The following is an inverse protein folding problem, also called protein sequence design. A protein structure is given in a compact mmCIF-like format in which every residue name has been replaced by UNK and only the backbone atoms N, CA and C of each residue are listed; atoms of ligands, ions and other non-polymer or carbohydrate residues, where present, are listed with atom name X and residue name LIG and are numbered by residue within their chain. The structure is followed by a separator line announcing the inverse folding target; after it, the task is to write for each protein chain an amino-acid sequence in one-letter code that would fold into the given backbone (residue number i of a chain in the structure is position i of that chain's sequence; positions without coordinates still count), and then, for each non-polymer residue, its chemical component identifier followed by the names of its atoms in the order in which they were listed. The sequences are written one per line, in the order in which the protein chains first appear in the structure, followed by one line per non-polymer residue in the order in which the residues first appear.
data_IF_143365657939
#
_entry.id   IF_143365657939
#
_cell.length_a   1.000
_cell.length_b   1.000
_cell.length_c   1.000
_cell.angle_alpha   90.00
_cell.angle_beta   90.00
_cell.angle_gamma   90.00
#
_symmetry.space_group_name_H-M   'P 1'
#
loop_
_entity.id
_entity.type
_entity.pdbx_description
1 polymer ?
#
# COMPACT_ATOMS: atom_id res chain seq x y z
N UNK A 1 -2.42 22.67 10.23
CA UNK A 1 -2.16 23.21 11.58
C UNK A 1 -1.66 22.00 12.89
N UNK A 2 -2.32 20.82 13.20
CA UNK A 2 -1.93 19.96 13.83
C UNK A 2 -0.87 18.76 12.99
N UNK A 3 -1.70 18.52 11.99
CA UNK A 3 -0.47 17.69 10.84
C UNK A 3 0.68 17.91 10.69
N UNK A 4 0.85 18.93 10.31
CA UNK A 4 1.85 19.88 9.80
C UNK A 4 2.89 20.33 10.68
N UNK A 5 2.84 20.52 12.51
CA UNK A 5 3.49 20.91 13.57
C UNK A 5 3.80 19.37 13.75
N UNK A 6 3.28 17.92 13.57
CA UNK A 6 3.75 16.58 14.06
C UNK A 6 4.69 15.84 12.81
N UNK A 7 5.04 16.55 11.43
CA UNK A 7 5.42 15.91 10.70
C UNK A 7 6.80 15.95 10.44
N UNK A 8 7.18 16.93 11.02
CA UNK A 8 8.91 16.81 11.20
C UNK A 8 9.48 15.37 12.49
N UNK A 9 8.63 15.53 12.98
CA UNK A 9 8.96 14.38 14.23
C UNK A 9 8.13 12.71 13.80
N UNK A 10 7.52 12.93 12.93
CA UNK A 10 6.34 11.54 12.34
C UNK A 10 7.86 11.40 11.29
N UNK A 11 8.63 11.94 10.37
CA UNK A 11 9.11 12.12 8.78
C UNK A 11 10.61 11.36 9.60
N UNK A 12 11.31 12.37 10.94
CA UNK A 12 12.51 11.55 11.52
C UNK A 12 12.33 10.23 12.50
N UNK A 13 11.68 10.12 13.01
CA UNK A 13 11.14 8.75 14.19
C UNK A 13 10.56 7.95 13.73
N UNK A 14 9.07 8.02 13.18
CA UNK A 14 7.94 6.89 12.99
C UNK A 14 8.65 6.21 11.82
N UNK A 15 8.31 7.43 10.55
CA UNK A 15 8.37 7.40 8.93
C UNK A 15 9.46 5.79 8.16
N UNK A 16 10.57 6.26 9.14
CA UNK A 16 12.17 5.51 8.64
C UNK A 16 11.98 3.48 9.27
N UNK A 17 11.43 3.80 10.33
CA UNK A 17 10.95 2.55 10.44
C UNK A 17 9.95 1.35 9.69
N UNK A 18 9.62 1.83 8.96
CA UNK A 18 8.94 0.78 7.06
C UNK A 18 10.03 0.34 6.83
N UNK A 19 11.54 0.73 7.11
CA UNK A 19 12.56 -0.36 6.21
C UNK A 19 12.96 -1.70 7.16
N UNK A 20 12.54 -1.79 8.33
CA UNK A 20 12.58 -2.94 9.00
C UNK A 20 11.04 -3.67 8.84
N UNK A 21 10.41 -3.28 8.03
CA UNK A 21 9.05 -4.49 8.32
C UNK A 21 9.06 -5.43 7.39
N UNK A 22 8.24 -6.63 7.71
CA UNK A 22 8.35 -7.43 6.99
C UNK A 22 7.16 -7.38 6.00
N UNK A 23 6.16 -6.83 6.35
CA UNK A 23 4.99 -6.08 5.40
C UNK A 23 4.18 -4.70 5.62
N UNK A 24 4.53 -3.90 4.73
CA UNK A 24 3.83 -2.58 4.86
C UNK A 24 2.85 -2.28 4.18
N UNK A 25 1.25 -1.97 4.96
CA UNK A 25 0.03 -1.69 4.59
C UNK A 25 -0.15 -0.29 4.29
N UNK A 26 0.20 0.13 2.82
CA UNK A 26 0.45 1.71 2.76
C UNK A 26 -1.02 2.57 2.18
N UNK A 27 -1.79 2.89 3.22
CA UNK A 27 -3.46 3.58 2.42
C UNK A 27 -2.99 4.89 1.41
N UNK A 28 -3.68 4.95 0.41
CA UNK A 28 -3.82 6.08 -0.34
C UNK A 28 -4.96 6.62 -1.06
N UNK A 29 -4.91 7.96 -1.15
CA UNK A 29 -6.20 8.08 -2.36
C UNK A 29 -6.60 7.25 -3.15
N UNK A 30 -7.62 6.92 -3.29
CA UNK A 30 -8.13 6.23 -5.05
C UNK A 30 -7.88 7.17 -6.15
N UNK A 31 -7.38 5.99 -7.54
CA UNK A 31 -7.13 6.69 -8.35
C UNK A 31 -8.17 6.33 -9.65
N UNK A 32 -9.45 5.67 -8.83
CA UNK A 32 -10.69 5.44 -9.37
C UNK A 32 -11.76 6.09 -9.44
N UNK A 33 -12.10 7.19 -8.63
CA UNK A 33 -12.57 8.61 -8.68
C UNK A 33 -11.93 9.73 -8.82
N UNK A 34 -12.33 10.48 -9.79
CA UNK A 34 -11.72 12.01 -10.12
C UNK A 34 -12.12 13.00 -8.66
N UNK A 35 -10.91 13.55 -8.01
CA UNK A 35 -11.79 14.41 -7.20
C UNK A 35 -12.45 14.13 -6.09
N UNK A 36 -11.92 13.06 -6.13
CA UNK A 36 -12.16 12.22 -4.50
C UNK A 36 -12.24 12.79 -3.50
N UNK A 37 -12.40 13.16 -2.21
CA UNK A 37 -12.36 14.02 -1.08
C UNK A 37 -12.84 13.70 -0.22
N UNK A 38 -13.70 12.13 -0.34
CA UNK A 38 -14.54 11.69 0.67
C UNK A 38 -13.62 10.83 1.28
N UNK A 39 -12.81 10.11 0.63
CA UNK A 39 -11.42 9.39 1.40
C UNK A 39 -11.70 7.82 1.49
N UNK A 40 -13.21 7.46 1.06
CA UNK A 40 -14.26 6.34 1.07
C UNK A 40 -13.50 5.35 0.90
N UNK A 41 -13.17 5.14 -0.36
CA UNK A 41 -12.69 4.80 -1.22
C UNK A 41 -11.11 4.79 -1.58
N UNK A 42 -10.51 3.47 -1.15
CA UNK A 42 -8.88 3.79 -1.08
C UNK A 42 -8.22 3.07 -1.94
N UNK A 43 -6.89 3.43 -2.49
CA UNK A 43 -6.16 2.41 -2.98
C UNK A 43 -5.15 2.54 -2.20
N UNK A 44 -4.82 0.87 -1.41
CA UNK A 44 -3.94 0.16 -1.03
C UNK A 44 -2.91 -0.48 -1.51
N UNK A 45 -1.99 -0.81 -0.85
CA UNK A 45 -0.58 -1.31 -1.44
C UNK A 45 -0.40 -2.35 -0.13
N UNK A 46 -0.24 -3.41 -0.12
CA UNK A 46 0.46 -4.33 0.62
C UNK A 46 2.05 -4.43 0.05
N UNK A 47 2.97 -4.28 0.28
CA UNK A 47 4.49 -4.30 0.31
C UNK A 47 5.06 -4.82 1.04
N UNK A 48 5.79 -6.08 0.50
CA UNK A 48 5.88 -7.60 1.04
C UNK A 48 7.22 -7.57 1.40
N UNK A 49 8.21 -7.83 1.69
CA UNK A 49 10.15 -8.25 1.80
C UNK A 49 9.90 -9.98 1.68
N UNK A 50 11.05 -9.56 0.34
CA UNK A 50 11.63 -11.02 -0.06
C UNK A 50 12.51 -11.74 0.87
N UNK A 51 12.56 -12.48 0.45
CA UNK A 51 13.68 -13.88 1.39
C UNK A 51 13.77 -13.78 2.81
N UNK A 52 12.94 -13.73 3.15
CA UNK A 52 12.50 -14.23 4.84
C UNK A 52 12.23 -15.60 5.13
N UNK A 53 12.80 -15.67 5.77
CA UNK A 53 12.45 -17.59 6.07
C UNK A 53 10.91 -17.80 6.94
N UNK A 54 10.13 -18.92 6.06
CA UNK A 54 9.13 -19.31 6.35
C UNK A 54 7.68 -17.88 5.99
N UNK A 55 8.31 -16.68 5.44
CA UNK A 55 7.58 -16.24 4.94
C UNK A 55 7.62 -16.08 2.90
N UNK A 56 6.16 -16.32 2.42
CA UNK A 56 6.69 -16.36 1.05
C UNK A 56 5.44 -15.08 0.57
N UNK A 57 5.85 -14.11 -0.31
CA UNK A 57 4.68 -13.04 -0.56
C UNK A 57 3.43 -13.73 -1.45
N UNK A 58 2.61 -12.34 -1.28
CA UNK A 58 1.34 -13.32 -2.19
C UNK A 58 1.51 -12.65 -3.23
N UNK A 59 1.27 -13.37 -4.84
CA UNK A 59 1.29 -12.82 -6.18
C UNK A 59 0.09 -13.46 -6.42
N UNK A 60 -0.18 -12.48 -7.75
CA UNK A 60 -1.28 -12.55 -8.19
C UNK A 60 -1.14 -13.29 -9.98
N UNK A 61 -1.83 -14.40 -10.34
CA UNK A 61 -1.36 -14.78 -11.48
C UNK A 61 -0.13 -15.46 -11.93
N UNK A 62 1.39 -14.26 -12.00
CA UNK A 62 2.53 -15.15 -11.69
C UNK A 62 3.50 -14.44 -10.89
N UNK A 63 4.57 -15.01 -10.09
CA UNK A 63 5.35 -14.46 -9.28
C UNK A 63 6.50 -13.80 -9.67
N UNK A 64 6.86 -12.48 -9.19
CA UNK A 64 7.94 -11.77 -9.63
C UNK A 64 7.51 -10.95 -11.43
N UNK A 65 6.27 -11.16 -12.09
CA UNK A 65 5.84 -10.54 -12.90
C UNK A 65 5.09 -8.77 -12.79
N UNK A 66 5.34 -8.03 -13.45
CA UNK A 66 4.45 -6.61 -13.42
C UNK A 66 3.11 -7.08 -14.11
N UNK A 67 1.70 -7.12 -13.20
CA UNK A 67 0.68 -6.94 -13.66
C UNK A 67 -0.35 -5.90 -13.32
N UNK A 68 -1.64 -5.76 -14.26
CA UNK A 68 -2.77 -5.13 -13.51
C UNK A 68 -3.89 -5.85 -13.77
N UNK A 69 -4.60 -6.03 -12.95
CA UNK A 69 -5.97 -6.51 -12.61
C UNK A 69 -7.57 -6.31 -12.97
N UNK A 70 -8.17 -6.41 -13.73
CA UNK A 70 -10.01 -5.80 -13.31
C UNK A 70 -10.57 -6.81 -13.07
N UNK A 71 -11.19 -7.34 -12.02
CA UNK A 71 -11.86 -8.45 -11.89
C UNK A 71 -13.81 -8.57 -12.13
N UNK A 72 -13.99 -6.90 -12.48
CA UNK A 72 -15.29 -7.10 -12.59
C UNK A 72 -15.68 -7.54 -14.02
N UNK A 73 -16.42 -8.18 -14.53
CA UNK A 73 -17.24 -9.14 -15.66
C UNK A 73 -18.65 -9.08 -15.62
N UNK A 74 -18.86 -10.10 -16.59
CA UNK A 74 -20.34 -10.77 -16.23
C UNK A 74 -19.98 -12.13 -15.47
N UNK A 75 -19.37 -12.24 -14.94
CA UNK A 75 -18.97 -13.93 -13.86
C UNK A 75 -19.02 -13.34 -12.45
N UNK A 76 -18.64 -11.98 -12.01
CA UNK A 76 -17.77 -11.83 -11.26
C UNK A 76 -19.04 -9.91 -10.68
#
# INVERSE_FOLDING_TARGET
ASIEARKPDFDAYVDPQKQYADVVVEVLPTQLIPGDNERKVLRVRMVMKEGLKYFNPVYLFDEGSTLSWIPCGRKL
#
